data_IF_027910021152
#
_entry.id   IF_027910021152
#
_cell.length_a   1.000
_cell.length_b   1.000
_cell.length_c   1.000
_cell.angle_alpha   90.00
_cell.angle_beta   90.00
_cell.angle_gamma   90.00
#
_symmetry.space_group_name_H-M   'P 1'
#
loop_
_entity.id
_entity.type
_entity.pdbx_description
1 polymer ?
#
# COMPACT_ATOMS: atom_id res chain seq x y z
N UNK A 1 -48.88 -5.81 7.27
CA UNK A 1 -49.48 -4.94 6.69
C UNK A 1 -48.63 -4.71 5.38
N UNK A 2 -49.54 -5.24 4.37
CA UNK A 2 -48.74 -4.97 3.16
C UNK A 2 -47.02 -4.99 2.38
N UNK A 3 -46.33 -6.11 2.88
CA UNK A 3 -45.41 -6.29 1.50
C UNK A 3 -45.72 -6.84 0.41
N UNK A 4 -46.36 -5.62 -0.45
CA UNK A 4 -46.99 -5.91 -2.00
C UNK A 4 -46.14 -7.00 -2.90
N UNK A 5 -46.31 -7.73 -3.49
CA UNK A 5 -46.07 -8.57 -4.35
C UNK A 5 -45.58 -7.49 -5.30
N UNK A 6 -44.39 -6.94 -5.75
CA UNK A 6 -43.77 -6.47 -6.98
C UNK A 6 -43.09 -7.67 -7.82
N UNK A 7 -43.95 -8.21 -8.33
CA UNK A 7 -43.72 -8.70 -9.66
C UNK A 7 -42.26 -8.79 -9.85
N UNK A 8 -41.57 -10.48 -9.50
CA UNK A 8 -40.49 -10.57 -9.75
C UNK A 8 -40.16 -10.68 -11.30
N UNK A 9 -39.91 -9.78 -11.65
CA UNK A 9 -38.76 -9.39 -13.10
C UNK A 9 -38.04 -10.72 -12.68
N UNK A 10 -37.73 -11.27 -13.63
CA UNK A 10 -36.40 -12.53 -13.53
C UNK A 10 -35.34 -11.30 -13.81
N UNK A 11 -34.69 -11.13 -12.25
CA UNK A 11 -33.59 -10.83 -12.41
C UNK A 11 -32.75 -11.39 -13.64
N UNK A 12 -31.98 -11.05 -14.77
CA UNK A 12 -31.44 -11.91 -15.24
C UNK A 12 -29.87 -12.30 -14.84
N UNK A 13 -29.70 -13.50 -14.91
CA UNK A 13 -28.65 -14.37 -14.20
C UNK A 13 -27.22 -13.50 -14.37
N UNK A 14 -26.75 -13.49 -13.24
CA UNK A 14 -25.64 -12.39 -12.81
C UNK A 14 -24.44 -13.10 -12.42
N UNK A 15 -23.29 -13.15 -12.71
CA UNK A 15 -22.33 -14.37 -12.44
C UNK A 15 -20.99 -13.26 -11.73
N UNK A 16 -21.28 -12.12 -11.80
CA UNK A 16 -20.69 -11.17 -10.68
C UNK A 16 -21.48 -10.68 -10.05
N UNK A 17 -20.97 -10.21 -8.68
CA UNK A 17 -21.56 -9.22 -7.61
C UNK A 17 -20.73 -8.29 -7.68
N UNK A 18 -20.74 -6.98 -8.47
CA UNK A 18 -20.23 -5.66 -8.18
C UNK A 18 -20.00 -5.01 -6.80
N UNK A 19 -18.98 -5.19 -6.15
CA UNK A 19 -18.95 -4.33 -4.94
C UNK A 19 -19.07 -2.67 -5.50
N UNK A 20 -19.81 -2.19 -4.87
CA UNK A 20 -20.11 -0.59 -4.73
C UNK A 20 -18.58 -0.22 -4.05
N UNK A 21 -18.05 0.94 -4.62
CA UNK A 21 -17.13 1.46 -4.31
C UNK A 21 -17.60 3.23 -4.02
N UNK A 22 -17.43 3.35 -2.44
CA UNK A 22 -17.86 4.50 -2.39
C UNK A 22 -17.16 5.90 -3.04
N UNK A 23 -17.82 6.90 -3.62
CA UNK A 23 -16.99 7.78 -4.31
C UNK A 23 -15.81 8.53 -3.44
N UNK A 24 -14.67 8.68 -3.61
CA UNK A 24 -13.79 9.69 -2.19
C UNK A 24 -14.04 10.95 -2.52
N UNK A 25 -13.90 11.46 -1.28
CA UNK A 25 -14.47 12.93 -0.79
C UNK A 25 -12.86 13.70 -1.72
N UNK A 26 -12.19 13.36 -2.04
CA UNK A 26 -10.88 13.73 -3.22
C UNK A 26 -10.39 13.29 -3.83
N UNK A 27 -9.83 13.26 -4.64
CA UNK A 27 -9.25 12.15 -5.89
C UNK A 27 -7.73 12.62 -5.82
N UNK A 28 -6.94 11.73 -6.05
CA UNK A 28 -5.41 11.96 -6.41
C UNK A 28 -5.26 12.70 -7.37
N UNK A 29 -4.61 13.71 -7.02
CA UNK A 29 -3.99 14.69 -8.45
C UNK A 29 -2.92 14.31 -9.02
N UNK A 30 -1.89 14.99 -10.55
CA UNK A 30 -0.86 14.26 -10.79
C UNK A 30 0.31 14.67 -9.82
N UNK A 31 0.58 16.08 -9.66
CA UNK A 31 1.53 16.35 -8.43
C UNK A 31 1.51 16.28 -7.37
N UNK A 32 0.27 15.51 -6.31
CA UNK A 32 0.31 14.95 -4.67
C UNK A 32 1.16 13.98 -4.82
N UNK A 33 1.21 14.49 -3.63
CA UNK A 33 2.32 13.00 -2.93
C UNK A 33 1.54 12.36 -1.91
N UNK A 34 1.59 10.82 -2.44
CA UNK A 34 0.98 9.81 -1.81
C UNK A 34 2.15 9.48 -1.13
N UNK A 35 1.28 8.70 -0.22
CA UNK A 35 1.96 8.14 0.79
C UNK A 35 1.33 7.00 1.83
N UNK A 36 2.21 5.58 1.21
CA UNK A 36 1.83 4.40 1.17
C UNK A 36 1.88 3.60 2.72
N UNK A 37 1.24 3.40 3.54
CA UNK A 37 1.49 2.27 4.66
C UNK A 37 0.74 0.92 4.92
N UNK A 38 1.46 -0.01 4.99
CA UNK A 38 0.82 -1.16 5.51
C UNK A 38 1.11 -2.42 5.15
N UNK A 39 0.11 -3.72 4.86
CA UNK A 39 0.53 -5.14 4.51
C UNK A 39 1.28 -4.90 3.09
N UNK A 40 2.05 -6.16 2.85
CA UNK A 40 1.99 -6.29 1.15
C UNK A 40 1.39 -5.76 -0.04
N UNK A 41 0.05 -6.00 0.40
CA UNK A 41 -0.64 -5.30 -1.04
C UNK A 41 -0.61 -3.67 -1.17
N UNK A 42 0.08 -2.63 0.24
CA UNK A 42 0.26 -1.50 -0.24
C UNK A 42 1.56 -1.51 -0.59
N UNK A 43 2.44 -2.46 -1.26
CA UNK A 43 3.65 -2.26 -1.91
C UNK A 43 3.25 -3.09 -3.22
N UNK A 44 1.90 -3.61 -3.43
CA UNK A 44 1.42 -3.28 -4.64
C UNK A 44 0.89 -2.19 -5.16
N UNK A 45 0.44 -1.32 -4.37
CA UNK A 45 -0.13 0.14 -4.77
C UNK A 45 0.80 1.17 -4.87
N UNK A 46 1.89 0.53 -4.00
CA UNK A 46 3.02 1.86 -4.34
C UNK A 46 3.84 1.32 -6.02
N UNK A 47 4.31 0.25 -6.19
CA UNK A 47 4.46 -0.26 -7.39
C UNK A 47 3.62 0.12 -8.69
N UNK A 48 2.45 0.15 -8.49
CA UNK A 48 1.60 1.05 -9.26
C UNK A 48 1.68 2.58 -9.75
N UNK A 49 1.95 2.84 -8.57
CA UNK A 49 2.05 4.63 -8.80
C UNK A 49 3.52 4.73 -9.10
N UNK A 50 4.07 3.95 -8.91
CA UNK A 50 6.03 4.19 -9.39
C UNK A 50 6.18 3.77 -10.99
N UNK A 51 5.48 3.01 -11.08
CA UNK A 51 5.28 2.16 -12.70
C UNK A 51 4.77 3.33 -13.56
N UNK A 52 3.72 4.49 -12.71
CA UNK A 52 3.32 5.01 -13.64
C UNK A 52 3.74 6.54 -13.32
N UNK A 53 4.72 6.69 -12.79
CA UNK A 53 5.52 7.90 -12.17
C UNK A 53 4.74 8.50 -11.52
N UNK A 54 3.64 8.50 -10.64
CA UNK A 54 3.32 9.03 -9.92
C UNK A 54 3.83 9.46 -8.42
N UNK A 55 4.22 10.41 -7.91
CA UNK A 55 5.04 11.00 -7.10
C UNK A 55 3.94 9.56 -5.53
N UNK A 56 4.88 8.98 -4.97
CA UNK A 56 4.95 8.68 -4.19
C UNK A 56 5.95 7.94 -3.04
N UNK A 57 5.50 7.82 -1.69
CA UNK A 57 6.74 6.92 -0.81
C UNK A 57 5.67 5.83 0.08
N UNK A 58 6.66 5.01 0.45
CA UNK A 58 6.03 4.12 1.16
C UNK A 58 6.54 3.43 2.43
N UNK A 59 5.98 2.87 3.40
CA UNK A 59 6.66 1.95 4.22
C UNK A 59 8.22 2.31 4.99
N UNK A 60 8.16 3.24 5.84
CA UNK A 60 9.64 3.84 6.33
C UNK A 60 9.99 2.68 7.19
N UNK A 61 9.60 1.80 7.50
CA UNK A 61 10.11 0.38 8.65
C UNK A 61 9.96 -0.71 7.82
N UNK A 62 9.49 -0.86 6.64
CA UNK A 62 8.76 -1.71 5.91
C UNK A 62 7.60 -2.56 5.99
N UNK A 63 7.30 -3.73 5.44
CA UNK A 63 5.85 -3.66 5.91
C UNK A 63 5.05 -3.83 7.22
N UNK A 64 4.08 -3.14 7.48
CA UNK A 64 3.43 -3.11 8.69
C UNK A 64 2.01 -3.27 8.28
N UNK A 65 1.58 -4.56 9.00
CA UNK A 65 0.46 -5.03 8.67
C UNK A 65 -1.04 -5.39 9.67
N UNK A 66 -0.49 -4.17 10.92
CA UNK A 66 -1.54 -3.96 12.07
C UNK A 66 -1.62 -2.43 12.36
N UNK A 67 -3.07 -1.78 12.46
CA UNK A 67 -3.21 -0.95 12.59
C UNK A 67 -2.28 -0.36 14.08
N UNK A 68 -2.04 -1.25 14.83
CA UNK A 68 -1.53 -0.41 16.35
C UNK A 68 0.04 -0.12 16.03
N UNK A 69 0.84 -0.76 15.39
CA UNK A 69 2.02 -0.88 14.73
C UNK A 69 1.95 0.47 13.46
N UNK A 70 1.01 0.77 12.86
CA UNK A 70 1.13 2.24 12.07
C UNK A 70 0.66 2.92 12.85
N UNK A 71 0.19 3.09 13.84
CA UNK A 71 -0.53 4.35 14.46
C UNK A 71 0.99 5.02 15.72
N UNK A 72 1.74 3.48 15.74
CA UNK A 72 3.36 3.60 16.29
C UNK A 72 4.10 4.68 15.36
N UNK A 73 4.16 4.12 13.79
CA UNK A 73 4.89 5.09 12.98
C UNK A 73 4.22 6.58 12.60
N UNK A 74 3.24 6.55 12.51
CA UNK A 74 2.03 7.66 12.76
C UNK A 74 3.12 8.58 13.48
N UNK A 75 3.09 8.26 14.73
CA UNK A 75 3.14 9.10 15.86
C UNK A 75 4.15 9.73 16.22
N UNK A 76 5.52 8.18 15.55
CA UNK A 76 6.99 8.56 15.64
C UNK A 76 7.59 9.83 14.80
N UNK A 77 6.85 9.64 13.39
CA UNK A 77 6.87 10.50 11.79
C UNK A 77 6.30 11.74 12.62
N UNK A 78 4.71 12.12 13.31
CA UNK A 78 5.15 13.27 13.22
C UNK A 78 5.59 14.32 14.78
N UNK A 79 6.21 13.19 15.60
CA UNK A 79 6.54 13.38 16.89
C UNK A 79 7.91 13.91 17.21
N UNK A 80 8.35 13.57 15.50
CA UNK A 80 9.89 13.66 15.23
C UNK A 80 10.50 12.92 16.50
N UNK A 81 10.42 11.65 16.38
CA UNK A 81 10.89 10.32 16.87
C UNK A 81 12.00 9.51 16.32
N UNK A 82 12.80 9.36 15.68
CA UNK A 82 13.48 8.51 15.20
C UNK A 82 13.94 7.03 15.77
N UNK A 83 14.69 6.15 15.31
CA UNK A 83 14.78 5.27 16.22
C UNK A 83 16.34 6.06 16.72
N UNK A 84 16.50 5.25 17.81
CA UNK A 84 17.63 5.05 18.60
C UNK A 84 18.97 3.99 18.64
N UNK A 85 19.85 4.75 18.36
CA UNK A 85 21.24 3.57 18.68
C UNK A 85 21.31 2.10 19.80
N UNK A 86 20.30 2.36 20.92
CA UNK A 86 20.79 1.55 21.79
C UNK A 86 19.35 0.73 21.50
N UNK A 87 18.18 0.78 20.82
CA UNK A 87 17.26 0.43 20.38
C UNK A 87 17.83 -0.86 19.28
N UNK A 88 18.86 -0.90 18.76
CA UNK A 88 19.50 -1.45 17.62
C UNK A 88 20.13 -2.71 18.38
N UNK A 89 19.43 -3.98 18.20
CA UNK A 89 20.20 -5.24 18.66
C UNK A 89 20.93 -6.29 17.77
N UNK A 90 21.75 -6.92 18.05
CA UNK A 90 22.44 -8.05 16.99
C UNK A 90 21.79 -9.48 17.49
N UNK A 91 21.40 -10.05 16.37
CA UNK A 91 21.34 -11.38 16.17
C UNK A 91 21.23 -12.09 14.76
N UNK A 92 22.25 -13.18 15.00
CA UNK A 92 22.63 -13.72 13.77
C UNK A 92 23.93 -13.30 13.09
N UNK A 93 24.24 -12.27 12.86
CA UNK A 93 25.21 -11.77 12.31
C UNK A 93 24.77 -10.26 12.00
N UNK A 94 23.47 -10.04 11.94
CA UNK A 94 22.94 -9.01 12.15
C UNK A 94 22.58 -7.75 13.19
N UNK A 95 22.18 -6.57 12.93
CA UNK A 95 21.62 -5.57 13.65
C UNK A 95 20.67 -5.03 13.30
N UNK A 96 19.73 -5.30 13.83
CA UNK A 96 18.14 -5.44 13.44
C UNK A 96 17.56 -4.33 15.17
N UNK A 97 16.03 -3.78 14.00
CA UNK A 97 15.08 -2.74 15.41
C UNK A 97 13.64 -3.78 14.96
N UNK A 98 13.53 -3.98 16.53
CA UNK A 98 11.79 -4.29 15.90
C UNK A 98 10.86 -3.46 15.03
N UNK A 99 11.04 -2.37 15.03
CA UNK A 99 10.11 -1.46 14.10
C UNK A 99 10.80 -1.41 12.69
N UNK A 100 11.44 -1.90 12.10
CA UNK A 100 11.85 -2.21 11.04
C UNK A 100 12.06 -3.45 10.62
N UNK A 101 11.89 -3.63 9.11
CA UNK A 101 11.96 -5.02 8.88
C UNK A 101 13.22 -5.37 8.15
N UNK A 102 13.79 -6.79 8.17
CA UNK A 102 14.96 -7.07 7.88
C UNK A 102 15.60 -6.99 6.88
N UNK A 103 15.14 -5.84 5.66
CA UNK A 103 15.88 -5.58 5.11
C UNK A 103 16.38 -4.27 5.43
N UNK A 104 16.17 -3.56 6.40
CA UNK A 104 17.00 -2.34 6.99
C UNK A 104 18.31 -2.59 7.78
N UNK A 105 18.20 -4.18 8.03
CA UNK A 105 19.29 -5.11 9.05
C UNK A 105 20.62 -4.92 8.26
N UNK A 106 21.88 -4.82 8.89
CA UNK A 106 22.89 -5.05 8.36
C UNK A 106 24.14 -5.26 9.22
N UNK A 107 25.14 -5.96 8.89
CA UNK A 107 26.53 -6.66 9.47
C UNK A 107 27.15 -5.33 10.79
N UNK A 108 26.68 -3.99 10.78
CA UNK A 108 27.14 -3.43 11.85
C UNK A 108 26.15 -2.73 12.46
N UNK A 109 26.52 -2.23 13.21
CA UNK A 109 24.89 -1.41 14.18
C UNK A 109 25.08 0.08 13.90
N UNK A 110 26.43 0.66 13.80
CA UNK A 110 26.07 2.27 12.74
C UNK A 110 25.35 2.27 11.51
N UNK A 111 25.88 1.52 10.74
CA UNK A 111 25.34 1.25 9.36
C UNK A 111 24.18 0.44 9.50
N UNK A 112 23.31 -0.13 10.10
CA UNK A 112 22.07 -0.22 10.36
C UNK A 112 21.33 0.80 10.76
N UNK A 113 21.67 1.40 12.05
CA UNK A 113 20.84 2.30 12.44
C UNK A 113 20.90 3.51 11.24
N UNK A 114 22.30 4.16 10.69
CA UNK A 114 22.34 5.17 9.67
C UNK A 114 21.15 4.89 8.60
N UNK A 115 21.03 3.85 8.58
CA UNK A 115 20.02 3.44 7.17
C UNK A 115 18.39 3.45 7.37
N UNK A 116 18.22 3.10 9.19
CA UNK A 116 16.91 3.37 9.50
C UNK A 116 16.57 4.49 9.78
N UNK A 117 17.73 5.77 10.59
CA UNK A 117 17.60 6.94 10.66
C UNK A 117 17.09 7.89 9.37
N UNK A 118 18.00 7.60 8.02
CA UNK A 118 17.67 7.86 6.57
C UNK A 118 16.72 7.74 6.38
N UNK A 119 16.01 6.40 6.90
CA UNK A 119 14.49 5.77 5.80
C UNK A 119 13.68 7.14 6.73
N UNK A 120 13.91 7.12 8.02
CA UNK A 120 12.47 7.93 9.09
C UNK A 120 12.60 9.52 8.56
N UNK A 121 13.51 9.97 8.71
CA UNK A 121 14.28 11.28 8.16
C UNK A 121 13.36 11.99 6.75
N UNK A 122 13.52 10.68 6.35
CA UNK A 122 12.60 10.84 4.44
C UNK A 122 11.34 10.46 4.55
N UNK A 123 11.29 9.74 5.36
CA UNK A 123 9.46 9.38 5.37
C UNK A 123 9.05 10.74 6.01
N UNK A 124 9.35 11.24 7.28
CA UNK A 124 9.38 12.14 8.09
C UNK A 124 8.73 13.14 6.73
N UNK A 125 9.82 13.45 5.91
CA UNK A 125 9.76 14.51 5.04
C UNK A 125 8.11 14.63 4.06
N UNK A 126 8.64 13.28 3.82
CA UNK A 126 7.34 12.74 2.09
C UNK A 126 5.96 12.77 3.16
N UNK A 127 5.99 12.28 4.79
CA UNK A 127 4.48 12.79 5.23
C UNK A 127 3.67 13.87 5.44
N UNK A 128 4.33 14.52 5.98
CA UNK A 128 3.92 15.67 6.17
C UNK A 128 3.54 16.71 5.09
N UNK A 129 4.25 16.67 4.16
CA UNK A 129 3.87 17.68 2.59
C UNK A 129 3.00 16.43 1.64
N UNK A 130 2.46 15.57 1.97
CA UNK A 130 1.66 14.39 1.22
C UNK A 130 0.17 14.88 1.44
N UNK A 131 -0.26 14.93 0.31
CA UNK A 131 -2.04 15.19 0.31
C UNK A 131 -2.70 13.89 0.59
N UNK A 132 -2.20 12.77 0.10
CA UNK A 132 -2.99 11.14 0.29
C UNK A 132 -2.44 10.60 0.72
N UNK A 133 -2.26 9.65 2.15
CA UNK A 133 -1.99 8.80 3.08
C UNK A 133 -3.11 7.49 2.69
N UNK A 134 -2.64 6.54 2.05
CA UNK A 134 -3.38 5.29 1.95
C UNK A 134 -2.73 3.99 3.05
N UNK A 135 -3.39 3.74 3.49
CA UNK A 135 -3.44 2.74 5.20
C UNK A 135 -4.04 1.13 4.62
N UNK A 136 -3.14 0.24 4.17
CA UNK A 136 -3.77 -1.13 3.90
C UNK A 136 -3.26 -2.00 5.17
N UNK A 137 -4.67 -2.30 6.54
CA UNK A 137 -4.62 -3.44 7.26
C UNK A 137 -4.38 -4.60 6.98
N UNK A 138 -3.54 -5.33 7.27
CA UNK A 138 -3.46 -6.70 7.44
C UNK A 138 -4.41 -7.19 7.96
N UNK A 139 -3.79 -7.19 9.43
CA UNK A 139 -4.08 -7.98 10.68
C UNK A 139 -4.11 -7.16 11.68
N UNK A 140 -5.85 -7.13 12.70
CA UNK A 140 -6.33 -7.22 14.34
C UNK A 140 -4.90 -7.67 15.38
N UNK A 141 -4.20 -8.64 15.06
CA UNK A 141 -3.32 -8.95 15.73
C UNK A 141 -1.78 -8.06 15.68
N UNK A 142 -0.99 -8.30 17.16
CA UNK A 142 0.03 -7.55 17.11
C UNK A 142 0.90 -8.71 17.85
N UNK A 143 2.27 -8.61 17.82
CA UNK A 143 3.35 -9.32 18.19
C UNK A 143 4.08 -8.37 19.27
N UNK A 144 3.95 -8.55 20.94
CA UNK A 144 4.88 -8.01 21.56
C UNK A 144 5.85 -8.51 22.49
N UNK A 145 6.88 -7.88 22.97
CA UNK A 145 7.92 -8.01 23.60
C UNK A 145 7.70 -8.67 24.73
N UNK A 146 8.03 -9.72 25.48
CA UNK A 146 7.56 -10.83 26.95
C UNK A 146 8.14 -9.49 27.82
N UNK A 147 9.18 -9.88 27.56
CA UNK A 147 10.21 -8.68 28.40
C UNK A 147 9.84 -7.18 28.62
N UNK A 148 9.05 -6.57 27.55
CA UNK A 148 8.66 -5.33 28.28
C UNK A 148 7.37 -4.91 27.69
N UNK A 149 6.69 -5.68 27.00
CA UNK A 149 5.17 -5.33 26.32
C UNK A 149 5.01 -4.46 25.29
N UNK A 150 6.17 -4.08 24.42
CA UNK A 150 6.73 -3.24 23.63
C UNK A 150 5.97 -4.31 22.42
N UNK A 151 5.41 -3.27 21.10
CA UNK A 151 4.21 -3.87 20.10
C UNK A 151 5.60 -3.69 19.18
N UNK A 152 5.97 -5.12 18.60
CA UNK A 152 6.54 -5.30 17.41
C UNK A 152 5.94 -5.14 15.77
N UNK A 153 6.83 -4.47 14.80
CA UNK A 153 6.60 -4.69 13.65
C UNK A 153 7.45 -5.89 13.24
N UNK A 154 8.51 -5.95 13.01
CA UNK A 154 8.88 -7.53 12.96
C UNK A 154 9.76 -7.84 14.46
N UNK A 155 9.67 -10.24 14.55
CA UNK A 155 10.28 -10.51 14.96
C UNK A 155 11.94 -11.04 14.53
N UNK A 156 12.27 -10.54 13.62
CA UNK A 156 13.51 -10.88 13.23
C UNK A 156 13.95 -12.49 13.12
N UNK A 157 13.10 -13.44 13.17
CA UNK A 157 13.42 -14.70 13.41
C UNK A 157 13.77 -15.20 14.93
N UNK A 158 13.74 -14.58 15.45
CA UNK A 158 13.83 -15.00 16.81
C UNK A 158 12.76 -16.13 17.29
N UNK A 159 13.19 -16.90 18.31
CA UNK A 159 11.86 -17.48 19.10
C UNK A 159 10.27 -17.24 19.35
N UNK A 160 9.91 -17.86 18.57
CA UNK A 160 8.17 -17.48 19.25
C UNK A 160 7.97 -17.01 20.40
N UNK A 161 8.52 -17.82 21.43
CA UNK A 161 8.40 -17.83 22.89
C UNK A 161 8.75 -16.42 23.93
N UNK A 162 9.31 -15.33 22.47
CA UNK A 162 9.75 -14.30 23.20
C UNK A 162 8.47 -13.17 22.98
N UNK A 163 8.05 -13.37 22.44
CA UNK A 163 6.57 -12.63 21.49
C UNK A 163 5.30 -13.02 22.67
N UNK A 164 4.04 -12.17 22.53
CA UNK A 164 3.17 -12.44 22.84
C UNK A 164 2.35 -12.00 21.69
N UNK A 165 0.98 -12.75 21.30
CA UNK A 165 0.11 -12.48 20.67
C UNK A 165 -1.08 -11.83 20.82
N UNK A 166 -1.72 -10.74 20.61
CA UNK A 166 -2.84 -10.02 20.81
C UNK A 166 -3.89 -9.65 19.92
N UNK A 167 -4.76 -10.19 20.34
CA UNK A 167 -6.31 -9.71 19.33
C UNK A 167 -6.54 -7.77 19.73
N UNK A 168 -7.10 -6.78 18.77
CA UNK A 168 -7.39 -6.27 19.20
C UNK A 168 -8.57 -6.01 18.65
N UNK A 169 -9.65 -5.89 19.28
CA UNK A 169 -10.98 -5.54 19.06
C UNK A 169 -11.01 -4.12 18.62
N UNK A 170 -12.10 -3.87 17.31
CA UNK A 170 -12.14 -2.41 16.58
C UNK A 170 -11.84 -1.22 17.11
N UNK A 171 -12.84 -1.30 18.89
CA UNK A 171 -13.17 0.06 19.31
C UNK A 171 -11.52 0.16 19.70
N UNK A 172 -10.69 -0.45 20.03
CA UNK A 172 -9.09 -0.20 20.80
C UNK A 172 -8.16 0.15 19.59
N UNK A 173 -8.89 -0.26 18.26
CA UNK A 173 -7.98 -0.20 16.88
C UNK A 173 -8.11 1.48 16.46
N UNK A 174 -9.70 1.43 16.64
CA UNK A 174 -10.47 3.50 16.26
C UNK A 174 -9.51 4.37 17.18
N UNK A 175 -9.49 3.91 18.77
CA UNK A 175 -9.05 4.60 19.91
C UNK A 175 -7.69 4.90 19.27
N UNK A 176 -6.83 4.41 18.96
CA UNK A 176 -5.41 4.55 18.78
C UNK A 176 -5.10 5.14 17.29
N UNK A 177 -5.76 5.02 16.61
CA UNK A 177 -5.33 5.34 15.06
C UNK A 177 -6.20 7.16 14.93
N UNK A 178 -7.69 7.11 15.79
CA UNK A 178 -8.02 8.64 15.97
C UNK A 178 -7.13 9.29 16.52
N UNK A 179 -6.51 9.01 17.85
CA UNK A 179 -5.37 9.39 18.19
C UNK A 179 -3.96 10.26 17.70
N UNK A 180 -3.80 9.18 16.86
CA UNK A 180 -2.91 9.48 16.02
C UNK A 180 -3.50 10.32 14.60
N UNK A 181 -4.57 10.42 14.20
CA UNK A 181 -4.93 10.90 13.27
C UNK A 181 -5.17 12.52 13.75
N UNK A 182 -5.71 12.82 14.56
CA UNK A 182 -5.73 14.26 15.28
C UNK A 182 -4.50 14.89 14.78
N UNK A 183 -2.86 14.56 15.75
CA UNK A 183 -2.21 14.86 16.01
C UNK A 183 -1.76 15.10 14.44
N UNK A 184 -1.72 13.84 13.34
CA UNK A 184 -1.60 14.19 12.03
C UNK A 184 -1.81 15.57 11.04
N UNK A 185 -3.57 15.56 11.30
CA UNK A 185 -4.09 16.55 10.64
C UNK A 185 -3.46 17.80 11.24
N UNK A 186 -3.46 17.89 12.40
CA UNK A 186 -2.77 19.34 12.99
C UNK A 186 -1.53 19.58 12.34
N UNK A 187 -0.24 18.72 12.46
CA UNK A 187 0.59 19.13 11.40
C UNK A 187 0.56 19.06 10.28
N UNK A 188 -0.55 18.59 9.25
CA UNK A 188 -1.32 18.13 7.69
C UNK A 188 -2.47 18.31 7.66
N UNK A 189 -2.90 19.89 7.85
CA UNK A 189 -4.07 20.21 8.01
C UNK A 189 -5.08 19.87 7.08
N UNK A 190 -4.24 19.42 5.25
CA UNK A 190 -5.13 18.83 3.78
C UNK A 190 -4.81 17.84 3.78
N UNK A 191 -4.32 16.78 4.44
CA UNK A 191 -4.32 15.06 4.35
C UNK A 191 -5.35 14.93 4.51
N UNK A 192 -6.09 14.01 3.05
CA UNK A 192 -7.10 12.73 2.94
C UNK A 192 -6.83 11.59 3.15
N UNK A 193 -6.87 10.76 4.12
CA UNK A 193 -6.87 9.40 4.14
C UNK A 193 -7.67 8.40 3.47
N UNK A 194 -6.89 7.10 2.96
CA UNK A 194 -7.46 6.52 2.13
C UNK A 194 -7.27 4.96 2.96
N UNK A 195 -8.17 4.76 3.36
CA UNK A 195 -8.49 3.46 4.42
C UNK A 195 -8.67 2.45 3.30
N UNK A 196 -7.82 1.18 3.57
CA UNK A 196 -8.18 -0.32 2.99
C UNK A 196 -7.91 -1.60 4.04
N UNK A 197 -8.76 -2.91 3.88
CA UNK A 197 -8.40 -3.98 4.08
C UNK A 197 -7.74 -4.44 3.03
N UNK A 198 -6.47 -5.22 3.05
CA UNK A 198 -5.78 -5.85 2.41
C UNK A 198 -6.56 -7.49 2.11
N UNK A 199 -6.44 -7.84 0.87
CA UNK A 199 -7.09 -8.80 0.23
C UNK A 199 -6.29 -10.41 0.46
N UNK A 200 -5.16 -10.00 1.17
CA UNK A 200 -4.31 -10.86 1.43
C UNK A 200 -4.67 -11.68 2.80
N UNK A 201 -5.15 -13.46 2.72
CA UNK A 201 -5.58 -13.35 3.82
C UNK A 201 -3.98 -14.30 4.58
N UNK A 202 -4.26 -14.37 6.00
CA UNK A 202 -3.43 -14.36 6.91
C UNK A 202 -3.45 -16.15 7.33
N UNK A 203 -3.20 -16.67 6.38
CA UNK A 203 -3.62 -18.81 6.74
C UNK A 203 -2.70 -19.09 8.29
N UNK A 204 -1.43 -18.40 7.94
CA UNK A 204 -1.05 -19.28 9.18
C UNK A 204 -1.64 -18.96 10.72
N UNK A 205 -3.28 -18.11 11.01
CA UNK A 205 -3.50 -17.79 12.26
C UNK A 205 -4.65 -18.90 11.69
N UNK A 206 -5.06 -19.65 10.71
CA UNK A 206 -6.46 -20.52 10.32
C UNK A 206 -7.32 -19.26 10.05
N UNK A 207 -7.90 -19.98 8.96
CA UNK A 207 -9.30 -19.33 8.45
C UNK A 207 -9.94 -18.65 9.51
N UNK A 208 -10.65 -19.00 10.54
CA UNK A 208 -11.55 -18.27 11.87
C UNK A 208 -11.01 -17.63 12.20
N UNK A 209 -9.70 -17.29 12.59
CA UNK A 209 -8.78 -15.80 13.18
C UNK A 209 -8.53 -15.29 12.04
N UNK A 210 -8.51 -15.34 10.69
CA UNK A 210 -8.42 -14.55 9.72
C UNK A 210 -9.73 -14.01 9.55
N UNK A 211 -10.80 -14.75 9.60
CA UNK A 211 -12.75 -13.75 9.24
C UNK A 211 -12.46 -13.00 10.60
N UNK A 212 -12.16 -13.46 11.69
CA UNK A 212 -12.55 -12.25 12.98
C UNK A 212 -11.59 -11.04 12.45
N UNK A 213 -10.30 -11.36 12.42
CA UNK A 213 -9.29 -10.43 12.15
C UNK A 213 -9.80 -9.31 10.80
N UNK A 214 -10.07 -9.86 9.85
CA UNK A 214 -10.78 -8.64 9.07
C UNK A 214 -11.71 -8.58 8.81
N UNK A 215 -13.13 -8.83 9.87
CA UNK A 215 -14.13 -8.44 10.32
C UNK A 215 -13.62 -7.08 11.40
N UNK A 216 -12.84 -7.72 12.16
CA UNK A 216 -12.29 -6.69 13.31
C UNK A 216 -11.94 -5.24 12.48
N UNK A 217 -11.20 -5.03 11.57
CA UNK A 217 -10.47 -4.60 10.73
C UNK A 217 -11.75 -3.83 10.20
N UNK A 218 -12.15 -4.14 9.75
CA UNK A 218 -13.63 -3.81 8.66
C UNK A 218 -14.29 -2.70 9.85
N UNK A 219 -15.04 -3.48 10.70
CA UNK A 219 -15.74 -2.08 11.61
C UNK A 219 -14.57 -1.47 12.39
N UNK A 220 -13.22 -1.35 12.28
CA UNK A 220 -13.00 0.00 13.14
C UNK A 220 -12.46 1.01 12.20
N UNK A 221 -12.22 0.73 10.64
CA UNK A 221 -12.73 1.33 9.39
C UNK A 221 -14.07 2.28 9.28
N UNK A 222 -14.92 1.19 9.83
CA UNK A 222 -16.33 2.11 9.58
C UNK A 222 -15.88 3.00 10.77
N UNK A 223 -16.08 2.95 11.89
CA UNK A 223 -15.84 3.67 12.99
C UNK A 223 -15.04 5.19 12.57
N UNK A 224 -13.98 4.69 12.27
CA UNK A 224 -13.06 5.87 11.76
C UNK A 224 -13.53 6.83 10.68
N UNK A 225 -14.02 6.54 9.36
CA UNK A 225 -15.27 6.95 8.68
C UNK A 225 -16.18 7.76 9.07
N UNK A 226 -17.08 7.29 10.37
CA UNK A 226 -17.62 7.71 11.22
C UNK A 226 -17.18 9.16 12.14
N UNK A 227 -15.92 9.26 12.70
CA UNK A 227 -15.53 9.89 13.70
C UNK A 227 -14.52 11.00 12.33
N UNK A 228 -14.10 11.08 11.26
CA UNK A 228 -13.72 11.65 10.05
C UNK A 228 -14.05 11.89 8.78
N UNK A 229 -15.67 12.01 8.40
CA UNK A 229 -16.81 11.41 7.34
C UNK A 229 -15.89 12.24 5.80
N UNK A 230 -15.15 13.75 6.38
CA UNK A 230 -14.65 14.63 5.10
C UNK A 230 -13.17 14.32 5.03
N UNK A 231 -12.86 12.88 5.72
CA UNK A 231 -11.30 13.16 5.55
C UNK A 231 -10.71 11.80 5.17
N UNK A 232 -11.68 11.10 5.41
CA UNK A 232 -11.11 9.59 5.43
C UNK A 232 -12.49 8.75 4.66
N UNK A 233 -11.56 8.02 3.55
CA UNK A 233 -12.45 7.61 2.50
C UNK A 233 -11.90 5.62 2.64
N UNK A 234 -12.96 4.82 1.84
CA UNK A 234 -12.20 3.69 2.20
C UNK A 234 -12.72 2.86 0.66
N UNK A 235 -11.24 2.20 0.39
CA UNK A 235 -11.63 1.32 -0.63
C UNK A 235 -11.55 -0.31 -0.14
N UNK A 236 -12.31 -0.91 -1.21
CA UNK A 236 -12.89 -2.28 -0.78
C UNK A 236 -12.02 -3.25 -1.20
N UNK A 237 -10.59 -3.33 -1.13
CA UNK A 237 -10.16 -4.34 -1.90
C UNK A 237 -10.34 -5.63 -1.50
N UNK A 238 -10.36 -5.94 -0.53
CA UNK A 238 -10.63 -6.99 0.49
C UNK A 238 -12.07 -7.91 -0.20
N UNK A 239 -13.40 -6.84 0.02
CA UNK A 239 -14.16 -7.22 -0.59
C UNK A 239 -14.62 -7.55 -2.12
N UNK A 240 -13.18 -6.69 -2.96
CA UNK A 240 -13.65 -6.92 -4.30
C UNK A 240 -12.68 -8.70 -4.11
N UNK A 241 -11.60 -8.98 -3.46
CA UNK A 241 -11.29 -10.28 -4.04
C UNK A 241 -12.18 -11.39 -3.37
N UNK A 242 -13.05 -11.18 -2.20
CA UNK A 242 -13.73 -11.89 -1.62
C UNK A 242 -14.98 -12.19 -2.41
N UNK A 243 -15.67 -11.19 -2.92
CA UNK A 243 -16.81 -10.90 -3.76
C UNK A 243 -17.15 -11.15 -4.71
N UNK A 244 -16.16 -10.39 -5.32
CA UNK A 244 -15.95 -10.42 -6.96
C UNK A 244 -14.99 -11.32 -7.81
N UNK A 245 -13.88 -11.47 -7.42
CA UNK A 245 -12.70 -12.20 -7.50
C UNK A 245 -12.99 -13.95 -6.84
N UNK A 246 -14.31 -14.11 -6.79
CA UNK A 246 -14.28 -15.56 -5.79
C UNK A 246 -13.86 -16.60 -5.90
N UNK A 247 -12.76 -16.59 -7.12
CA UNK A 247 -12.60 -17.95 -7.72
C UNK A 247 -11.08 -18.03 -7.62
N UNK A 248 -10.81 -19.51 -7.04
CA UNK A 248 -9.34 -19.80 -6.89
C UNK A 248 -8.69 -19.84 -7.96
N UNK A 249 -8.84 -19.42 -8.86
CA UNK A 249 -7.63 -18.76 -10.31
C UNK A 249 -7.28 -17.09 -9.84
N UNK A 250 -7.96 -16.69 -8.87
CA UNK A 250 -7.70 -15.65 -8.49
C UNK A 250 -6.66 -14.98 -7.41
N UNK A 251 -6.42 -16.55 -6.51
CA UNK A 251 -5.07 -16.51 -5.90
C UNK A 251 -3.77 -17.38 -6.64
N UNK A 252 -2.65 -16.96 -6.01
CA UNK A 252 -1.57 -17.23 -6.25
C UNK A 252 -1.30 -18.76 -5.76
N UNK A 253 -0.01 -20.04 -6.42
CA UNK A 253 0.18 -20.94 -5.70
C UNK A 253 0.43 -21.15 -4.39
N UNK A 254 0.53 -20.40 -3.53
CA UNK A 254 0.52 -20.42 -2.22
C UNK A 254 -1.22 -20.29 -1.79
N UNK A 255 -1.88 -20.28 -2.32
CA UNK A 255 -3.50 -20.01 -1.81
C UNK A 255 -3.84 -18.98 -0.79
N UNK A 256 -3.13 -17.73 -0.42
CA UNK A 256 -2.75 -16.51 0.80
C UNK A 256 -2.99 -15.54 -0.38
N UNK A 257 -2.36 -15.44 -1.29
CA UNK A 257 -1.69 -14.03 -1.98
C UNK A 257 -2.80 -13.73 -3.16
N UNK A 258 -3.20 -12.47 -3.76
CA UNK A 258 -3.58 -12.62 -4.92
C UNK A 258 -2.76 -12.80 -6.16
N UNK A 259 -3.72 -13.19 -7.34
CA UNK A 259 -2.46 -13.53 -8.66
C UNK A 259 -2.56 -11.89 -9.07
N UNK A 260 -1.49 -11.86 -10.12
CA UNK A 260 -1.09 -10.31 -10.88
C UNK A 260 -2.39 -9.89 -10.97
N UNK A 261 -3.06 -11.17 -12.11
CA UNK A 261 -4.36 -10.56 -12.63
C UNK A 261 -5.63 -9.60 -11.41
N UNK A 262 -5.37 -10.47 -10.30
CA UNK A 262 -6.61 -9.77 -9.39
C UNK A 262 -6.09 -8.83 -9.02
N UNK A 263 -4.53 -8.50 -8.79
CA UNK A 263 -4.48 -7.60 -8.09
C UNK A 263 -4.41 -5.91 -9.08
N UNK A 264 -4.50 -6.60 -10.70
CA UNK A 264 -4.27 -5.91 -11.66
C UNK A 264 -6.00 -4.92 -11.46
N UNK A 265 -6.97 -6.20 -11.75
CA UNK A 265 -8.14 -5.96 -11.50
C UNK A 265 -8.58 -5.18 -10.48
N UNK A 266 -7.89 -5.35 -9.03
CA UNK A 266 -8.64 -4.03 -8.38
C UNK A 266 -7.92 -3.08 -8.31
N UNK A 267 -6.40 -2.43 -8.67
CA UNK A 267 -5.94 -1.55 -8.74
C UNK A 267 -6.92 -0.62 -10.31
N UNK A 268 -7.45 -1.75 -11.09
CA UNK A 268 -8.14 -0.73 -12.35
C UNK A 268 -9.56 -0.23 -11.50
N UNK A 269 -10.09 -0.76 -10.53
CA UNK A 269 -10.60 -0.13 -9.77
C UNK A 269 -10.34 0.80 -9.19
N UNK A 270 -9.43 1.05 -8.41
CA UNK A 270 -8.81 1.70 -7.73
C UNK A 270 -8.47 3.46 -8.13
N UNK A 271 -8.18 3.03 -9.54
CA UNK A 271 -7.76 3.91 -11.00
C UNK A 271 -9.04 4.49 -11.47
N UNK A 272 -9.54 4.01 -11.39
CA UNK A 272 -11.29 4.28 -12.00
C UNK A 272 -12.36 5.71 -11.11
N UNK A 273 -11.87 5.16 -9.50
CA UNK A 273 -12.62 5.78 -8.15
C UNK A 273 -11.75 6.68 -8.05
N UNK A 274 -10.27 6.33 -7.95
CA UNK A 274 -9.67 7.91 -6.45
C UNK A 274 -8.30 7.99 -7.53
N UNK A 275 -8.50 8.04 -9.12
CA UNK A 275 -7.77 9.18 -9.42
C UNK A 275 -8.50 10.37 -10.38
N UNK A 276 -8.19 11.02 -10.61
CA UNK A 276 -8.66 12.17 -11.06
C UNK A 276 -8.57 11.75 -13.06
N UNK A 277 -9.72 12.35 -13.72
CA UNK A 277 -9.59 11.55 -14.94
C UNK A 277 -8.38 12.20 -15.96
N UNK A 278 -7.29 13.45 -15.51
CA UNK A 278 -6.14 13.66 -15.70
C UNK A 278 -5.57 12.91 -15.84
N UNK A 279 -5.35 12.41 -14.13
CA UNK A 279 -3.91 11.42 -13.78
C UNK A 279 -4.01 10.13 -14.27
N UNK A 280 -5.53 9.67 -14.67
CA UNK A 280 -5.88 8.24 -15.26
C UNK A 280 -5.33 8.13 -16.80
N UNK A 281 -5.37 9.42 -17.61
CA UNK A 281 -4.91 9.61 -18.90
C UNK A 281 -3.37 9.07 -18.90
N UNK A 282 -2.74 10.08 -17.89
CA UNK A 282 -1.35 10.31 -17.72
C UNK A 282 -0.77 8.39 -17.83
N UNK A 283 -1.58 7.83 -16.64
CA UNK A 283 -1.45 6.97 -15.68
C UNK A 283 -1.42 5.57 -17.01
N UNK A 284 -2.41 5.77 -17.65
CA UNK A 284 -2.35 4.90 -18.53
C UNK A 284 -1.50 5.07 -19.79
N UNK A 285 -0.60 6.60 -20.25
CA UNK A 285 0.46 6.38 -21.30
C UNK A 285 1.75 5.81 -20.77
N UNK A 286 1.68 6.53 -19.46
CA UNK A 286 3.48 6.07 -18.29
C UNK A 286 3.20 4.36 -18.05
N UNK A 287 2.14 3.64 -17.83
CA UNK A 287 1.92 2.30 -17.55
C UNK A 287 2.37 1.80 -18.69
N UNK A 288 2.14 2.48 -19.90
CA UNK A 288 2.60 2.11 -21.41
C UNK A 288 3.89 1.55 -21.84
N UNK A 289 5.05 3.19 -21.16
CA UNK A 289 6.33 3.18 -21.19
C UNK A 289 6.66 1.88 -20.39
N UNK A 290 6.38 2.06 -19.05
CA UNK A 290 7.16 1.09 -18.16
C UNK A 290 7.10 -0.32 -18.33
N UNK A 291 5.87 -0.61 -19.26
CA UNK A 291 5.65 -1.92 -19.92
C UNK A 291 6.63 -2.16 -21.29
N UNK A 292 6.45 -1.41 -21.92
CA UNK A 292 7.88 -1.33 -23.18
C UNK A 292 8.82 -1.49 -22.34
N UNK A 293 9.72 -0.93 -21.38
CA UNK A 293 10.97 -1.39 -20.51
C UNK A 293 11.26 -2.78 -20.28
N UNK A 294 10.07 -3.09 -19.40
CA UNK A 294 10.21 -4.46 -18.55
C UNK A 294 9.86 -5.33 -19.96
N UNK A 295 9.76 -5.33 -21.21
CA UNK A 295 9.80 -5.71 -22.70
C UNK A 295 11.34 -6.46 -22.75
N UNK A 296 11.49 -7.67 -23.19
CA UNK A 296 12.40 -8.00 -23.43
C UNK A 296 12.44 -8.66 -25.18
N UNK A 297 13.57 -7.52 -25.61
CA UNK A 297 13.14 -7.61 -27.75
C UNK A 297 13.31 -9.25 -27.70
N UNK A 298 13.00 -10.02 -28.63
CA UNK A 298 13.48 -11.24 -29.16
C UNK A 298 14.41 -11.56 -30.23
N UNK A 299 14.37 -10.01 -31.19
CA UNK A 299 15.99 -9.77 -31.64
C UNK A 299 16.48 -8.23 -31.61
N UNK A 300 17.13 -8.24 -30.53
CA UNK A 300 17.85 -6.61 -30.37
C UNK A 300 18.68 -6.06 -31.10
N UNK A 301 18.15 -4.94 -31.91
CA UNK A 301 19.53 -4.44 -33.25
C UNK A 301 18.58 -5.09 -34.39
N UNK A 302 16.86 -5.48 -34.75
CA UNK A 302 16.94 -5.14 -36.06
C UNK A 302 16.15 -4.23 -36.13
N UNK A 303 15.40 -3.77 -37.30
CA UNK A 303 14.99 -3.04 -37.79
C UNK A 303 13.47 -2.31 -37.17
N UNK A 304 12.76 -3.92 -36.77
CA UNK A 304 11.64 -3.79 -36.20
C UNK A 304 11.74 -3.03 -34.64
N UNK A 305 12.88 -3.08 -34.07
CA UNK A 305 13.64 -3.57 -32.96
C UNK A 305 13.86 -1.75 -33.04
N UNK A 306 14.44 -1.10 -33.79
CA UNK A 306 15.03 0.23 -33.86
C UNK A 306 13.92 0.96 -34.20
N UNK A 307 12.85 0.87 -34.57
CA UNK A 307 11.70 1.43 -35.24
C UNK A 307 10.77 1.67 -33.87
N UNK A 308 10.62 0.19 -33.12
CA UNK A 308 9.77 0.25 -31.71
C UNK A 308 10.46 1.32 -30.96
N UNK A 309 12.13 1.38 -30.83
CA UNK A 309 12.66 2.26 -29.25
C UNK A 309 12.76 3.67 -29.94
N UNK A 310 12.37 3.85 -31.24
CA UNK A 310 12.19 5.44 -32.04
C UNK A 310 10.54 5.70 -31.41
N UNK A 311 9.50 4.90 -31.80
CA UNK A 311 8.67 5.19 -31.73
C UNK A 311 8.26 5.37 -29.83
N UNK A 312 9.08 4.87 -28.75
CA UNK A 312 8.93 4.94 -27.30
C UNK A 312 9.89 6.25 -26.86
N UNK A 313 10.82 6.96 -27.82
CA UNK A 313 11.38 8.29 -27.87
C UNK A 313 10.16 8.99 -27.65
N UNK A 314 9.67 9.33 -29.08
CA UNK A 314 8.64 10.21 -29.15
C UNK A 314 7.62 10.14 -28.61
N UNK A 315 7.04 9.15 -27.64
CA UNK A 315 5.82 9.00 -26.81
C UNK A 315 6.39 10.09 -25.61
N UNK A 316 8.10 9.77 -25.31
CA UNK A 316 7.95 9.70 -24.36
C UNK A 316 8.62 11.73 -24.05
N UNK A 317 9.16 12.14 -25.28
CA UNK A 317 9.28 13.56 -25.89
C UNK A 317 7.67 14.22 -25.93
N UNK A 318 6.72 13.86 -26.04
CA UNK A 318 5.23 14.17 -25.88
C UNK A 318 4.74 14.32 -24.85
N UNK A 319 5.17 13.50 -23.77
CA UNK A 319 4.89 13.39 -22.02
C UNK A 319 5.63 14.37 -21.74
N UNK A 320 7.21 14.33 -22.12
CA UNK A 320 8.15 15.47 -21.55
C UNK A 320 7.27 16.73 -21.87
N UNK A 321 6.82 17.16 -22.72
CA UNK A 321 6.12 18.37 -23.12
C UNK A 321 5.06 18.79 -22.59
N UNK A 322 4.24 17.63 -22.32
CA UNK A 322 2.99 17.81 -21.65
C UNK A 322 3.21 17.97 -20.49
N UNK A 323 4.12 17.01 -19.39
CA UNK A 323 4.33 16.81 -17.85
C UNK A 323 5.70 17.23 -17.94
N UNK A 324 6.22 18.28 -17.70
CA UNK A 324 7.76 18.67 -17.65
C UNK A 324 8.58 18.03 -16.64
N UNK A 325 7.68 17.99 -15.10
CA UNK A 325 8.03 18.04 -13.87
C UNK A 325 7.91 16.15 -13.59
N UNK A 326 7.95 15.33 -14.53
CA UNK A 326 8.37 14.07 -14.70
C UNK A 326 9.23 13.74 -15.12
N UNK A 327 10.26 13.13 -14.50
CA UNK A 327 11.73 12.36 -14.81
C UNK A 327 11.87 11.31 -15.53
N UNK A 328 11.85 11.28 -16.86
CA UNK A 328 11.94 10.40 -18.04
C UNK A 328 13.47 9.60 -17.97
N UNK A 329 14.47 9.72 -17.59
CA UNK A 329 15.66 9.62 -17.49
C UNK A 329 16.12 8.16 -17.43
N UNK A 330 15.99 7.48 -16.30
CA UNK A 330 15.63 5.70 -16.86
C UNK A 330 15.35 5.31 -18.33
N UNK A 331 13.88 5.67 -18.65
CA UNK A 331 13.58 5.18 -19.66
C UNK A 331 14.18 5.58 -20.34
N UNK A 332 14.66 6.03 -20.32
CA UNK A 332 15.69 7.16 -22.09
C UNK A 332 16.71 6.30 -21.92
N UNK A 333 17.41 6.32 -20.65
CA UNK A 333 18.46 5.33 -20.84
C UNK A 333 18.78 4.21 -21.21
N UNK A 334 17.31 3.49 -20.11
CA UNK A 334 17.09 1.66 -21.42
C UNK A 334 16.98 1.51 -22.50
N UNK A 335 15.73 2.38 -23.17
CA UNK A 335 15.99 2.03 -24.40
C UNK A 335 17.29 2.94 -25.37
N UNK A 336 17.95 3.59 -24.98
CA UNK A 336 19.30 4.20 -25.47
C UNK A 336 20.16 2.61 -25.53
N UNK A 337 20.57 2.26 -24.27
CA UNK A 337 21.18 1.06 -24.49
C UNK A 337 20.47 -0.22 -25.02
N UNK A 338 19.72 -0.13 -25.39
CA UNK A 338 18.78 -1.30 -25.84
C UNK A 338 19.14 -1.34 -27.60
N UNK A 339 19.65 -0.10 -27.96
CA UNK A 339 20.16 -0.36 -29.53
C UNK A 339 21.41 -0.75 -30.07
N UNK A 340 22.16 -1.09 -28.59
CA UNK A 340 23.80 -1.34 -28.56
C UNK A 340 24.71 -0.10 -28.39
#
# INVERSE_FOLDING_TARGET
MRYREKMAEKRPMKLMTPVKIPEPKQQIGLKEGVFCMGSCFADHITRFFQQRKIPVHANPGGITYNPISISHWLNNLVGDSPPRTEEVFEYRGLYHHFQFHGSFSRPGRDAAYSNMLESHIKSRERLLNAKHLILTFGTAYTFSLRENGEVVSNCHKLPGTDFDRTFHPPHLIRDKLVSSFHKLFEVNPDLHIILTVSPIRHLRDGLINNSRSKSSLIIAVQYLQEEFPDRLSYFPAYEIEMDELRDYRFYGEDMTHPTQQAVSYILKKFTVHYLTPEVRDFAGEAGAISTAVNHRPLHPGSEDHRAFVKAQFKKIDQLSEKYPFVDWSEEREYFRASLG
#
